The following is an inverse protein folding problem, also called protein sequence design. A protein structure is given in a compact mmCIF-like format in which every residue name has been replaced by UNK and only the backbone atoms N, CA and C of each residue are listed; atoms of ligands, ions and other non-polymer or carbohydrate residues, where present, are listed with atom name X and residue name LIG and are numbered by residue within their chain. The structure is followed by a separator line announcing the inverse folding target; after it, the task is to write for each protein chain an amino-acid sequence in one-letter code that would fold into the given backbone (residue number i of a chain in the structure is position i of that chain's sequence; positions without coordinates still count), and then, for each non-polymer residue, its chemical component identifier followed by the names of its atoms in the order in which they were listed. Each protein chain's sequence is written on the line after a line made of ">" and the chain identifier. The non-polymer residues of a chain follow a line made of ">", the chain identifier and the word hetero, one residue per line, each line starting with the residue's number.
data_IF_529014917686
#
_entry.id   IF_529014917686
#
_cell.length_a   1.000
_cell.length_b   1.000
_cell.length_c   1.000
_cell.angle_alpha   90.00
_cell.angle_beta   90.00
_cell.angle_gamma   90.00
#
_symmetry.space_group_name_H-M   'P 1'
#
loop_
_entity.id
_entity.type
_entity.pdbx_description
1 polymer ?
#
# COMPACT_ATOMS: atom_id res chain seq x y z
N UNK A 1 6.31 8.55 -12.39
CA UNK A 1 6.91 7.52 -13.13
C UNK A 1 5.86 6.19 -12.73
N UNK A 2 5.58 5.83 -14.02
CA UNK A 2 4.15 4.52 -13.62
C UNK A 2 5.06 3.42 -14.01
N UNK A 3 4.86 2.71 -12.54
CA UNK A 3 5.29 1.50 -12.43
C UNK A 3 4.97 0.41 -13.09
N UNK A 4 5.12 -0.13 -13.50
CA UNK A 4 4.52 -1.72 -14.58
C UNK A 4 4.47 -2.44 -13.17
N UNK A 5 2.77 -2.37 -12.75
CA UNK A 5 2.65 -3.25 -11.59
C UNK A 5 1.76 -4.42 -12.16
N UNK A 6 1.97 -4.46 -13.46
CA UNK A 6 1.31 -5.95 -13.71
C UNK A 6 1.88 -7.79 -13.19
N UNK A 7 0.74 -7.89 -12.47
CA UNK A 7 1.58 -9.26 -11.97
C UNK A 7 1.59 -9.17 -11.19
N UNK A 8 1.98 -8.04 -9.93
CA UNK A 8 2.15 -7.99 -8.68
C UNK A 8 1.01 -8.18 -7.94
N UNK A 9 0.85 -8.68 -6.78
CA UNK A 9 -0.14 -8.22 -5.44
C UNK A 9 -0.25 -7.27 -5.10
N UNK A 10 -1.16 -7.02 -5.40
CA UNK A 10 -2.17 -5.31 -4.19
C UNK A 10 -0.82 -5.13 -3.44
N UNK A 11 -0.73 -5.33 -2.04
CA UNK A 11 0.30 -5.10 -1.35
C UNK A 11 1.64 -4.59 -2.10
N UNK A 12 1.89 -4.94 -2.97
CA UNK A 12 3.26 -5.15 -3.52
C UNK A 12 3.42 -3.30 -4.74
N UNK A 13 1.96 -3.84 -5.33
CA UNK A 13 1.72 -2.38 -6.52
C UNK A 13 1.69 -1.09 -5.54
N UNK A 14 1.16 -1.27 -4.25
CA UNK A 14 1.12 -0.17 -3.08
C UNK A 14 2.27 0.26 -2.20
N UNK A 15 2.83 -0.63 -2.07
CA UNK A 15 4.05 -0.18 -1.68
C UNK A 15 4.93 0.43 -2.55
N UNK A 16 4.72 -0.03 -3.81
CA UNK A 16 5.80 0.54 -4.98
C UNK A 16 5.10 2.32 -5.49
N UNK A 17 3.93 2.35 -5.72
CA UNK A 17 3.44 3.50 -5.40
C UNK A 17 3.98 4.62 -4.35
N UNK A 18 3.68 4.19 -3.17
CA UNK A 18 3.58 4.97 -2.27
C UNK A 18 4.91 4.89 -1.86
N UNK A 19 6.02 4.43 -2.25
CA UNK A 19 7.60 4.49 -1.89
C UNK A 19 8.15 5.05 -3.17
N UNK A 20 7.19 5.51 -4.40
CA UNK A 20 8.01 6.10 -5.40
C UNK A 20 7.13 8.13 -5.56
N UNK A 21 6.25 8.10 -4.49
CA UNK A 21 5.52 8.85 -4.18
C UNK A 21 5.83 9.76 -2.80
N UNK A 22 7.11 9.37 -2.32
CA UNK A 22 8.27 9.82 -1.30
C UNK A 22 7.01 9.38 0.08
N UNK A 23 5.86 8.53 0.36
CA UNK A 23 4.81 8.55 1.44
C UNK A 23 5.91 7.99 2.54
N UNK A 24 6.38 6.66 1.81
CA UNK A 24 7.23 5.87 2.70
C UNK A 24 8.62 6.20 1.92
N UNK A 25 9.50 5.37 3.15
CA UNK A 25 11.10 5.46 2.67
C UNK A 25 11.53 3.79 2.27
N UNK A 26 10.80 3.28 3.13
CA UNK A 26 11.32 1.41 2.52
C UNK A 26 9.87 0.48 3.12
N UNK A 27 10.39 -0.99 2.70
CA UNK A 27 9.57 -1.62 3.27
C UNK A 27 9.00 -1.93 4.92
N UNK A 28 10.16 -1.55 5.75
CA UNK A 28 9.71 -1.33 7.24
C UNK A 28 8.67 -0.39 7.98
N UNK A 29 8.89 0.97 7.02
CA UNK A 29 8.00 2.18 6.80
C UNK A 29 6.65 1.42 6.75
N UNK A 30 6.43 1.02 5.73
CA UNK A 30 5.06 0.06 4.51
C UNK A 30 4.61 -0.95 5.88
N UNK A 31 5.73 -1.71 6.50
CA UNK A 31 5.70 -2.66 7.11
C UNK A 31 4.37 -2.19 8.63
N UNK A 32 5.14 -0.79 8.69
CA UNK A 32 4.59 -0.53 9.98
C UNK A 32 3.00 0.68 9.70
N UNK A 33 2.98 1.20 8.23
CA UNK A 33 1.38 1.75 8.33
C UNK A 33 0.73 0.67 8.25
N UNK A 34 0.66 -0.77 7.47
CA UNK A 34 0.04 -2.28 8.30
C UNK A 34 -0.24 -2.51 9.65
N UNK A 35 0.07 -1.83 10.52
CA UNK A 35 0.22 -2.26 11.71
C UNK A 35 1.12 -3.18 12.55
N UNK A 36 2.03 -3.52 11.39
CA UNK A 36 3.11 -4.85 11.86
C UNK A 36 4.56 -4.46 11.79
N UNK A 37 5.16 -5.56 12.22
CA UNK A 37 6.49 -5.51 12.54
C UNK A 37 7.37 -4.83 11.88
N UNK A 38 8.45 -4.16 11.24
CA UNK A 38 9.23 -3.75 10.33
C UNK A 38 9.56 -4.85 9.08
N UNK A 39 9.45 -5.97 9.75
CA UNK A 39 10.04 -7.41 8.88
C UNK A 39 8.82 -8.29 8.06
N UNK A 40 7.31 -7.38 8.24
CA UNK A 40 6.35 -8.03 7.81
C UNK A 40 6.08 -7.99 6.19
N UNK A 41 6.65 -7.06 5.23
CA UNK A 41 6.51 -6.90 3.95
C UNK A 41 7.76 -8.23 3.70
N UNK A 42 8.81 -7.86 3.86
CA UNK A 42 9.82 -9.35 3.52
C UNK A 42 9.45 -10.50 3.65
N UNK A 43 8.08 -11.15 4.74
CA UNK A 43 7.84 -12.08 5.43
C UNK A 43 6.71 -12.70 4.32
N UNK A 44 6.15 -11.45 3.69
CA UNK A 44 4.87 -11.69 3.04
C UNK A 44 5.51 -12.03 1.77
N UNK A 45 6.73 -11.88 0.78
CA UNK A 45 7.49 -11.92 0.12
C UNK A 45 8.10 -13.17 0.07
N UNK A 46 8.81 -13.60 1.19
CA UNK A 46 8.95 -14.58 1.22
C UNK A 46 8.49 -15.89 1.23
N UNK A 47 6.98 -16.12 1.80
CA UNK A 47 6.19 -17.18 1.94
C UNK A 47 5.29 -17.03 0.89
N UNK A 48 5.08 -15.95 -0.18
CA UNK A 48 3.86 -15.86 -0.98
C UNK A 48 2.73 -15.69 -0.66
N UNK A 49 2.83 -14.91 0.30
CA UNK A 49 1.46 -14.68 1.26
C UNK A 49 0.84 -13.05 1.01
N UNK A 50 -0.77 -13.05 1.12
CA UNK A 50 -0.94 -11.74 1.32
C UNK A 50 -1.38 -11.24 2.53
N UNK A 51 -1.34 -10.01 2.88
CA UNK A 51 -1.73 -9.74 4.16
C UNK A 51 -3.14 -10.25 4.79
N UNK A 52 -3.06 -10.02 6.22
CA UNK A 52 -4.49 -10.22 6.53
C UNK A 52 -5.25 -8.90 6.34
N UNK A 53 -6.72 -9.05 6.48
CA UNK A 53 -7.73 -8.33 6.38
C UNK A 53 -7.42 -7.25 7.38
N UNK A 54 -6.93 -7.39 8.77
CA UNK A 54 -6.73 -6.09 9.47
C UNK A 54 -5.43 -5.45 9.23
N UNK A 55 -4.37 -6.39 8.32
CA UNK A 55 -3.40 -5.50 7.71
C UNK A 55 -3.52 -4.39 6.70
N UNK A 56 -4.50 -5.55 6.12
CA UNK A 56 -5.46 -4.10 5.06
C UNK A 56 -6.48 -3.08 5.68
N UNK A 57 -6.70 -3.36 6.97
CA UNK A 57 -7.30 -2.22 7.20
C UNK A 57 -6.43 -1.03 7.86
N UNK A 58 -5.41 -1.37 8.25
CA UNK A 58 -4.96 -0.55 8.93
C UNK A 58 -3.85 0.21 7.76
N UNK A 59 -3.44 -0.42 6.50
CA UNK A 59 -3.21 0.09 5.15
C UNK A 59 -4.59 1.59 4.87
N UNK A 60 -5.59 0.88 4.46
CA UNK A 60 -6.48 1.75 4.08
C UNK A 60 -7.02 2.93 4.65
N UNK A 61 -6.84 2.97 6.09
CA UNK A 61 -6.65 4.26 6.93
C UNK A 61 -5.56 5.05 6.57
N UNK A 62 -4.27 4.08 6.22
CA UNK A 62 -3.07 5.27 5.75
C UNK A 62 -3.31 6.04 4.24
N UNK A 63 -3.69 4.91 3.47
CA UNK A 63 -3.98 5.43 2.34
C UNK A 63 -5.04 6.34 1.92
N UNK A 64 -5.92 6.53 2.78
CA UNK A 64 -6.95 7.78 3.17
C UNK A 64 -6.41 8.94 3.81
N UNK A 65 -5.22 9.15 4.26
CA UNK A 65 -4.43 9.85 4.59
C UNK A 65 -3.34 10.28 3.35
N UNK A 66 -3.03 10.06 3.11
CA UNK A 66 -2.46 10.13 1.81
C UNK A 66 -3.06 10.98 0.48
N UNK A 67 -4.46 10.48 0.44
CA UNK A 67 -5.41 10.88 -0.60
C UNK A 67 -5.35 12.34 -0.09
N UNK A 68 -5.68 12.59 1.61
CA UNK A 68 -5.97 14.00 1.48
C UNK A 68 -5.07 14.84 1.26
N UNK A 69 -4.02 14.33 2.35
CA UNK A 69 -2.67 15.51 1.51
C UNK A 69 -2.14 15.83 0.24
N UNK A 70 -2.77 14.46 -0.78
CA UNK A 70 -1.71 15.04 -2.50
C UNK A 70 -2.61 16.13 -2.12
N UNK A 71 -2.11 16.89 -3.07
CA UNK A 71 -2.42 17.76 -4.43
C UNK A 71 -2.27 17.48 -5.62
N UNK A 72 -1.64 16.50 -5.70
CA UNK A 72 -1.28 16.36 -7.18
C UNK A 72 -2.82 15.38 -7.77
N UNK A 73 -3.13 15.19 -8.82
CA UNK A 73 -4.77 15.17 -9.21
C UNK A 73 -4.10 13.42 -9.38
N UNK A 74 -3.33 13.30 -10.16
CA UNK A 74 -2.93 11.84 -10.99
C UNK A 74 -2.66 11.15 -9.65
N UNK A 75 -2.06 11.53 -9.02
CA UNK A 75 -1.84 10.84 -7.66
C UNK A 75 -2.87 10.67 -6.76
N UNK A 76 -3.98 11.52 -6.66
CA UNK A 76 -5.23 10.83 -6.02
C UNK A 76 -6.14 10.34 -6.61
N UNK A 77 -5.94 10.43 -8.27
CA UNK A 77 -6.74 9.41 -9.14
C UNK A 77 -6.06 8.01 -8.39
N UNK A 78 -4.66 7.72 -8.82
CA UNK A 78 -3.98 6.66 -8.50
C UNK A 78 -4.28 6.35 -6.98
N UNK A 79 -4.27 6.49 -5.90
CA UNK A 79 -4.45 6.89 -4.37
C UNK A 79 -6.38 5.92 -4.51
N UNK A 80 -7.14 6.97 -5.09
CA UNK A 80 -8.35 6.48 -4.81
C UNK A 80 -9.15 5.27 -5.70
N UNK A 81 -8.38 4.32 -6.65
CA UNK A 81 -8.35 2.97 -7.53
C UNK A 81 -7.60 2.13 -6.15
N UNK A 82 -6.50 2.29 -5.70
CA UNK A 82 -5.77 1.35 -4.27
C UNK A 82 -6.73 1.26 -3.33
N UNK A 83 -7.63 2.60 -2.76
CA UNK A 83 -8.38 2.65 -1.76
C UNK A 83 -9.58 1.56 -2.10
N UNK A 84 -10.16 1.66 -3.38
CA UNK A 84 -11.07 0.40 -3.65
C UNK A 84 -11.07 -0.71 -3.55
N UNK A 85 -9.78 -0.57 -4.39
CA UNK A 85 -9.49 -2.48 -4.15
C UNK A 85 -9.00 -3.09 -2.70
N UNK A 86 -8.82 -2.01 -2.06
CA UNK A 86 -8.74 -2.62 -0.57
C UNK A 86 -9.54 -2.32 0.27
N UNK A 87 -10.67 -1.51 0.08
CA UNK A 87 -12.07 -1.73 0.71
C UNK A 87 -12.70 -3.05 0.06
N UNK A 88 -12.42 -3.73 -0.96
CA UNK A 88 -12.81 -5.23 -1.43
C UNK A 88 -12.69 -5.97 -0.41
N UNK A 89 -10.71 -5.97 -0.29
CA UNK A 89 -10.12 -7.06 0.62
C UNK A 89 -10.29 -6.87 2.43
N UNK A 90 -11.17 -5.68 2.53
CA UNK A 90 -11.31 -5.47 4.03
C UNK A 90 -13.00 -5.94 4.49
N UNK A 91 -13.83 -6.00 3.10
CA UNK A 91 -14.93 -6.60 3.25
C UNK A 91 -15.28 -8.01 3.28
#
# INVERSE_FOLDING_TARGET
>A
MMIKTEGMPLHEQMFEVLRANYFLNDAADFSRRMGRSRTYLSTLRYNGHTPSTDAYANLLNYLRECYGETEDADLRNCLEHYIKLVEEEVA
#
